data_IF_638222209602
#
_entry.id   IF_638222209602
#
_cell.length_a   1.000
_cell.length_b   1.000
_cell.length_c   1.000
_cell.angle_alpha   90.00
_cell.angle_beta   90.00
_cell.angle_gamma   90.00
#
_symmetry.space_group_name_H-M   'P 1'
#
loop_
_entity.id
_entity.type
_entity.pdbx_description
1 polymer ?
#
# COMPACT_ATOMS: atom_id res chain seq x y z
N UNK A 1 23.83 21.80 7.68
CA UNK A 1 22.42 22.66 7.13
C UNK A 1 22.73 22.36 5.30
N UNK A 2 24.13 22.53 4.91
CA UNK A 2 24.55 22.24 3.71
C UNK A 2 23.94 20.78 3.17
N UNK A 3 24.78 20.03 4.37
CA UNK A 3 23.98 18.42 3.96
C UNK A 3 22.35 17.81 3.75
N UNK A 4 21.75 19.33 4.81
CA UNK A 4 20.18 18.93 4.46
C UNK A 4 19.49 19.74 3.23
N UNK A 5 20.58 20.28 2.95
CA UNK A 5 19.88 20.94 1.50
C UNK A 5 20.12 20.62 0.35
N UNK A 6 21.61 19.33 0.93
CA UNK A 6 21.82 19.11 -0.81
C UNK A 6 21.15 17.25 -0.51
N UNK A 7 20.06 17.08 0.72
CA UNK A 7 19.40 16.29 0.84
C UNK A 7 17.72 16.42 0.73
N UNK A 8 17.31 17.81 0.54
CA UNK A 8 15.78 18.03 -0.01
C UNK A 8 15.94 18.08 -1.65
N UNK A 9 17.60 18.51 -2.43
CA UNK A 9 17.74 18.32 -3.80
C UNK A 9 17.74 16.76 -4.28
N UNK A 10 18.14 15.97 -3.48
CA UNK A 10 17.94 14.43 -4.01
C UNK A 10 16.79 13.76 -3.82
N UNK A 11 16.47 12.79 -4.32
CA UNK A 11 15.44 11.85 -4.20
C UNK A 11 15.99 11.12 -2.83
N UNK A 12 15.27 11.09 -2.04
CA UNK A 12 15.48 10.26 -0.48
C UNK A 12 15.45 8.61 -1.30
N UNK A 13 16.68 7.51 -0.64
CA UNK A 13 16.10 6.64 -0.50
C UNK A 13 15.19 5.76 -0.34
N UNK A 14 14.94 5.20 -0.75
CA UNK A 14 13.70 3.91 -0.12
C UNK A 14 13.92 3.71 1.18
N UNK A 15 13.07 3.59 2.36
CA UNK A 15 13.39 2.94 3.50
C UNK A 15 13.28 1.62 3.02
N UNK A 16 14.49 0.95 3.80
CA UNK A 16 14.50 -0.85 3.92
C UNK A 16 12.56 -1.23 3.92
N UNK A 17 12.34 -2.62 2.72
CA UNK A 17 11.11 -2.55 3.11
C UNK A 17 11.16 -4.38 4.30
N UNK A 18 10.46 -4.39 4.79
CA UNK A 18 10.48 -5.27 5.71
C UNK A 18 8.83 -5.79 5.55
N UNK A 19 8.83 -7.39 6.05
CA UNK A 19 7.06 -7.62 6.33
C UNK A 19 6.60 -6.45 7.08
N UNK A 20 7.36 -6.63 8.73
CA UNK A 20 6.20 -5.83 9.81
C UNK A 20 6.17 -4.16 9.13
N UNK A 21 7.33 -4.02 8.34
CA UNK A 21 7.02 -2.56 7.71
C UNK A 21 5.84 -2.24 6.73
N UNK A 22 5.97 -3.58 5.91
CA UNK A 22 4.48 -3.72 5.23
C UNK A 22 3.03 -3.68 5.61
N UNK A 23 3.20 -4.46 6.40
CA UNK A 23 1.82 -4.44 7.70
C UNK A 23 1.58 -3.14 8.15
N UNK A 24 2.21 -2.39 9.09
CA UNK A 24 2.31 -1.17 9.59
C UNK A 24 1.84 0.02 8.53
N UNK A 25 2.38 -0.25 7.04
CA UNK A 25 2.31 0.81 5.75
C UNK A 25 0.76 0.66 6.04
N UNK A 26 -0.03 -1.02 5.66
CA UNK A 26 -1.58 -1.43 4.93
C UNK A 26 -2.02 -0.62 6.37
N UNK A 27 -1.47 -0.78 7.65
CA UNK A 27 -2.48 -0.40 8.81
C UNK A 27 -2.94 1.07 8.91
N UNK A 28 -1.37 1.89 8.48
CA UNK A 28 -1.61 2.83 8.72
C UNK A 28 -2.70 3.58 7.20
N UNK A 29 -2.71 3.20 5.98
CA UNK A 29 -3.92 3.19 4.83
C UNK A 29 -5.23 2.78 5.40
N UNK A 30 -5.57 1.82 6.46
CA UNK A 30 -6.66 1.63 6.01
C UNK A 30 -7.34 2.16 7.41
N UNK A 31 -6.62 2.96 8.08
CA UNK A 31 -7.13 3.63 9.29
C UNK A 31 -7.67 5.23 8.22
N UNK A 32 -7.51 5.48 7.11
CA UNK A 32 -7.20 6.70 6.46
C UNK A 32 -9.05 6.45 5.27
N UNK A 33 -8.34 5.62 4.44
CA UNK A 33 -9.58 5.10 3.81
C UNK A 33 -10.18 3.95 3.57
N UNK A 34 -11.21 3.75 3.33
CA UNK A 34 -11.83 2.42 3.21
C UNK A 34 -11.35 1.87 1.19
N UNK A 35 -11.09 0.58 1.23
CA UNK A 35 -10.43 -0.34 0.57
C UNK A 35 -11.03 -1.69 -0.11
N UNK A 36 -10.58 -2.03 -1.12
CA UNK A 36 -10.56 -3.42 -1.49
C UNK A 36 -9.70 -4.18 -1.32
N UNK A 37 -9.43 -5.35 -1.26
CA UNK A 37 -8.20 -6.45 -1.15
C UNK A 37 -6.99 -5.63 -2.35
N UNK A 38 -7.66 -5.70 -3.72
CA UNK A 38 -6.60 -5.50 -4.96
C UNK A 38 -6.17 -4.18 -4.89
N UNK A 39 -6.88 -3.47 -3.97
CA UNK A 39 -6.60 -1.76 -4.01
C UNK A 39 -5.11 -1.99 -3.08
N UNK A 40 -5.72 -2.73 -1.76
CA UNK A 40 -4.53 -2.65 -0.40
C UNK A 40 -3.44 -3.54 -1.37
N UNK A 41 -3.30 -4.54 -2.10
CA UNK A 41 -2.02 -5.11 -2.68
C UNK A 41 -1.48 -3.72 -3.77
N UNK A 42 -2.32 -3.34 -4.52
CA UNK A 42 -1.21 -2.38 -5.50
C UNK A 42 -0.92 -0.90 -4.50
N UNK A 43 -1.25 -0.39 -3.54
CA UNK A 43 -0.84 0.16 -2.29
C UNK A 43 0.34 -0.48 -2.00
N UNK A 44 0.94 -1.55 -1.73
CA UNK A 44 1.84 -2.09 -0.72
C UNK A 44 2.99 -2.50 -2.28
N UNK A 45 2.25 -2.82 -3.25
CA UNK A 45 3.10 -3.38 -4.27
C UNK A 45 3.90 -1.80 -4.56
N UNK A 46 3.18 -1.02 -4.73
CA UNK A 46 3.55 0.35 -5.07
C UNK A 46 5.11 0.80 -4.03
N UNK A 47 5.36 0.47 -3.34
CA UNK A 47 6.10 0.58 -1.93
C UNK A 47 7.24 -0.63 -2.54
N UNK A 48 6.76 -1.45 -3.00
CA UNK A 48 8.02 -2.55 -2.98
C UNK A 48 8.60 -2.21 -4.19
N UNK A 49 8.04 -1.62 -5.21
CA UNK A 49 8.20 -1.56 -7.10
C UNK A 49 9.80 -0.55 -6.45
N UNK A 50 9.27 0.44 -5.68
CA UNK A 50 10.14 1.95 -5.60
C UNK A 50 11.49 1.18 -4.69
N UNK A 51 11.82 0.62 -3.74
CA UNK A 51 12.49 0.11 -3.12
C UNK A 51 13.37 -0.92 -3.96
N UNK A 52 12.41 -1.76 -4.52
CA UNK A 52 13.16 -2.56 -5.77
C UNK A 52 13.84 -1.88 -6.81
N UNK A 53 13.30 -1.02 -7.39
CA UNK A 53 14.11 -0.56 -8.53
C UNK A 53 15.32 0.46 -7.86
N UNK A 54 15.54 0.76 -6.59
CA UNK A 54 16.45 1.49 -6.08
C UNK A 54 17.48 0.48 -5.62
N UNK A 55 16.91 -0.77 -5.16
CA UNK A 55 18.03 -2.18 -5.18
C UNK A 55 17.61 -3.22 -5.47
N UNK A 56 17.84 -3.02 -6.81
CA UNK A 56 18.27 -4.33 -7.90
C UNK A 56 18.98 -6.13 -7.34
N UNK A 57 19.32 -5.66 -6.72
CA UNK A 57 19.54 -6.93 -6.02
C UNK A 57 18.81 -7.52 -4.99
N UNK A 58 17.96 -6.86 -4.46
CA UNK A 58 16.96 -7.14 -3.54
C UNK A 58 15.61 -8.16 -3.90
N UNK A 59 15.65 -8.90 -2.80
CA UNK A 59 14.43 -10.24 -3.49
C UNK A 59 13.15 -9.67 -3.78
N UNK A 60 12.90 -9.41 -4.51
CA UNK A 60 11.23 -8.42 -4.28
C UNK A 60 10.12 -9.87 -4.66
N UNK A 61 10.66 -10.86 -5.31
CA UNK A 61 9.23 -11.67 -5.20
C UNK A 61 9.31 -12.04 -3.50
N UNK A 62 10.19 -12.00 -2.49
CA UNK A 62 9.92 -12.18 -0.91
C UNK A 62 8.38 -11.51 -0.69
N UNK A 63 9.10 -10.38 -0.96
CA UNK A 63 7.86 -9.13 -0.45
C UNK A 63 6.74 -9.24 -1.08
N UNK A 64 6.50 -9.44 -2.06
CA UNK A 64 5.36 -10.37 -2.93
C UNK A 64 4.14 -11.05 -1.97
N UNK A 65 5.23 -11.85 -1.79
CA UNK A 65 4.73 -13.39 -0.95
C UNK A 65 4.32 -12.45 0.23
N UNK A 66 4.92 -11.63 1.29
CA UNK A 66 4.66 -11.11 2.20
C UNK A 66 3.47 -9.99 2.16
N UNK A 67 3.03 -9.50 0.98
CA UNK A 67 1.90 -8.36 0.37
C UNK A 67 0.46 -9.45 0.34
N UNK A 68 1.11 -11.02 0.17
CA UNK A 68 -0.29 -11.63 -0.18
C UNK A 68 -0.56 -11.93 1.37
N UNK A 69 0.33 -12.40 2.18
CA UNK A 69 -0.04 -12.97 3.27
C UNK A 69 -0.44 -11.55 4.35
N UNK A 70 -0.15 -10.58 4.14
CA UNK A 70 -0.71 -9.33 4.96
C UNK A 70 -2.05 -8.90 4.40
N UNK A 71 -2.56 -8.98 3.37
CA UNK A 71 -4.15 -8.87 2.77
C UNK A 71 -4.85 -10.19 3.21
N UNK A 72 -4.15 -11.05 3.06
CA UNK A 72 -5.07 -12.41 3.57
C UNK A 72 -5.39 -12.23 4.89
N UNK A 73 -4.68 -11.82 5.83
CA UNK A 73 -4.90 -11.68 7.10
C UNK A 73 -5.76 -10.49 7.08
N UNK A 74 -5.63 -9.39 6.93
CA UNK A 74 -6.59 -8.25 6.91
C UNK A 74 -7.93 -8.87 6.49
N UNK A 75 -8.15 -9.38 5.50
CA UNK A 75 -9.39 -9.88 5.34
C UNK A 75 -10.04 -10.91 6.24
N UNK A 76 -9.38 -11.75 6.84
CA UNK A 76 -9.52 -12.64 7.90
C UNK A 76 -10.13 -11.70 9.03
N UNK A 77 -9.47 -10.46 9.18
CA UNK A 77 -9.64 -9.70 10.65
C UNK A 77 -11.10 -9.11 10.08
N UNK A 78 -11.37 -9.36 8.86
CA UNK A 78 -12.66 -7.94 8.34
C UNK A 78 -12.05 -6.67 8.55
N UNK A 79 -11.00 -6.18 7.93
CA UNK A 79 -10.48 -5.07 7.72
C UNK A 79 -10.51 -4.15 6.45
N UNK A 80 -10.57 -5.34 5.78
CA UNK A 80 -10.92 -4.97 4.29
C UNK A 80 -12.20 -6.15 3.63
N UNK A 81 -13.05 -5.44 2.82
CA UNK A 81 -14.30 -5.72 2.66
C UNK A 81 -14.47 -5.53 1.39
N UNK A 82 -14.24 -5.97 0.57
CA UNK A 82 -14.22 -6.05 -1.16
C UNK A 82 -15.74 -5.95 -1.59
N UNK A 83 -16.51 -6.44 -1.12
CA UNK A 83 -18.05 -6.41 -1.17
C UNK A 83 -18.66 -5.20 -0.82
N UNK A 84 -18.24 -5.26 0.43
CA UNK A 84 -18.67 -3.61 1.13
C UNK A 84 -17.65 -2.27 0.15
N UNK A 85 -17.05 -2.72 -0.43
CA UNK A 85 -15.71 -1.51 -1.22
C UNK A 85 -16.90 -1.17 -2.08
N UNK A 86 -17.49 -2.38 -2.78
CA UNK A 86 -18.15 -1.92 -4.29
C UNK A 86 -19.66 -1.29 -3.91
N UNK A 87 -20.19 -2.22 -2.95
CA UNK A 87 -21.27 -1.22 -2.32
C UNK A 87 -21.31 0.32 -2.32
N UNK A 88 -20.15 0.87 -1.50
CA UNK A 88 -19.92 1.93 -1.37
C UNK A 88 -19.53 2.80 -2.61
N UNK A 89 -19.08 2.40 -3.31
CA UNK A 89 -18.37 2.91 -4.48
C UNK A 89 -19.95 3.17 -5.26
N UNK A 90 -20.58 2.10 -5.79
CA UNK A 90 -21.75 2.52 -6.28
C UNK A 90 -22.84 3.23 -5.82
N UNK A 91 -22.81 3.59 -4.28
CA UNK A 91 -23.47 4.66 -3.92
C UNK A 91 -23.04 5.97 -4.29
N UNK A 92 -21.51 6.01 -4.06
CA UNK A 92 -21.14 7.14 -4.21
C UNK A 92 -21.93 7.77 -5.64
N UNK A 93 -21.10 6.87 -6.86
CA UNK A 93 -21.60 7.06 -7.85
C UNK A 93 -22.98 7.54 -8.33
N UNK A 94 -23.80 7.24 -7.35
CA UNK A 94 -25.38 7.46 -7.69
C UNK A 94 -25.51 8.63 -7.21
N UNK A 95 -24.99 8.91 -6.01
CA UNK A 95 -25.15 10.26 -5.01
C UNK A 95 -24.68 11.19 -5.53
N UNK A 96 -23.61 10.98 -6.71
CA UNK A 96 -23.19 12.27 -7.30
C UNK A 96 -23.93 12.48 -8.27
N UNK A 97 -25.22 11.93 -9.15
CA UNK A 97 -25.87 12.29 -9.89
C UNK A 97 -25.79 11.81 -11.29
N UNK A 98 -24.63 11.07 -11.21
CA UNK A 98 -23.59 10.28 -12.54
C UNK A 98 -24.85 9.20 -13.04
N UNK A 99 -24.84 9.18 -14.21
CA UNK A 99 -25.61 8.37 -14.68
C UNK A 99 -25.43 7.75 -15.85
#
# INVERSE_FOLDING_TARGET
MAEEETERKKPRPARKITRQRLKNIALYYLQRFETSSENLKAVLLRRVNVYAFQNPDWNRQEAVGWIDEIVAQFEGYGYVDDARFAEMKIKDYLAAGKS
#
